data_IF_542833500046
#
_entry.id   IF_542833500046
#
_cell.length_a   1.000
_cell.length_b   1.000
_cell.length_c   1.000
_cell.angle_alpha   90.00
_cell.angle_beta   90.00
_cell.angle_gamma   90.00
#
_symmetry.space_group_name_H-M   'P 1'
#
loop_
_entity.id
_entity.type
_entity.pdbx_description
1 polymer ?
#
# COMPACT_ATOMS: atom_id res chain seq x y z
N UNK A 1 14.50 -3.47 32.07
CA UNK A 1 14.81 -3.19 30.26
C UNK A 1 13.43 -2.15 29.65
N UNK A 2 13.93 -0.81 29.93
CA UNK A 2 13.42 0.42 29.02
C UNK A 2 12.96 0.30 27.45
N UNK A 3 11.89 0.21 27.25
CA UNK A 3 11.51 0.18 25.41
C UNK A 3 12.09 1.34 25.07
N UNK A 4 12.60 1.42 24.02
CA UNK A 4 13.16 2.74 23.50
C UNK A 4 11.37 3.33 22.73
N UNK A 5 11.59 4.85 22.83
CA UNK A 5 10.56 5.37 22.53
C UNK A 5 10.00 5.53 20.95
N UNK A 6 9.03 4.82 20.73
CA UNK A 6 8.77 5.11 19.15
C UNK A 6 9.11 6.23 18.46
N UNK A 7 9.74 5.80 17.36
CA UNK A 7 9.58 7.40 16.43
C UNK A 7 8.33 7.79 15.93
N UNK A 8 8.10 8.85 15.81
CA UNK A 8 7.20 9.55 15.40
C UNK A 8 7.00 9.27 13.74
N UNK A 9 6.30 8.87 13.49
CA UNK A 9 5.45 8.41 11.82
C UNK A 9 6.06 9.50 11.07
N UNK A 10 7.02 9.85 10.43
CA UNK A 10 6.71 11.32 9.72
C UNK A 10 6.07 10.60 8.52
N UNK A 11 4.81 11.31 8.04
CA UNK A 11 4.58 11.06 6.88
C UNK A 11 5.21 12.60 6.05
N UNK A 12 5.89 11.92 4.91
CA UNK A 12 6.03 12.80 4.35
C UNK A 12 4.95 13.70 3.45
N UNK A 13 5.67 15.46 3.62
CA UNK A 13 4.98 15.93 3.50
C UNK A 13 4.41 16.42 1.43
N UNK A 14 5.10 15.79 0.96
CA UNK A 14 5.01 15.29 -0.31
C UNK A 14 3.43 14.55 -0.81
N UNK A 15 3.07 13.65 0.02
CA UNK A 15 2.23 12.71 0.27
C UNK A 15 0.77 13.62 -0.01
N UNK A 16 0.90 15.00 0.71
CA UNK A 16 -0.33 15.67 1.12
C UNK A 16 -0.50 16.75 0.20
N UNK A 17 0.25 16.89 -0.89
CA UNK A 17 0.30 17.66 -1.85
C UNK A 17 -0.49 17.30 -3.09
N UNK A 18 -1.97 18.15 -3.40
CA UNK A 18 -2.34 17.46 -4.60
C UNK A 18 -1.90 17.12 -5.95
N UNK A 19 -0.80 17.66 -6.08
CA UNK A 19 -0.15 16.95 -7.58
C UNK A 19 0.75 15.92 -7.42
N UNK A 20 0.70 15.90 -6.21
CA UNK A 20 1.90 14.44 -6.09
C UNK A 20 0.73 13.13 -5.89
N UNK A 21 -0.32 13.86 -5.25
CA UNK A 21 -1.73 12.58 -5.48
C UNK A 21 -2.09 12.56 -7.15
N UNK A 22 -2.20 13.74 -7.64
CA UNK A 22 -2.79 13.50 -9.28
C UNK A 22 -1.58 12.70 -9.58
N UNK A 23 -0.20 12.61 -9.56
CA UNK A 23 0.76 11.59 -9.93
C UNK A 23 0.98 10.38 -9.84
N UNK A 24 0.42 10.68 -8.63
CA UNK A 24 0.33 8.99 -8.43
C UNK A 24 -0.93 8.64 -9.01
N UNK A 25 -1.91 8.98 -9.17
CA UNK A 25 -3.46 8.37 -9.55
C UNK A 25 -3.28 7.79 -10.75
N UNK A 26 -2.77 8.74 -12.00
CA UNK A 26 -1.99 8.43 -12.90
C UNK A 26 -1.04 7.54 -13.25
N UNK A 27 0.13 6.85 -12.07
CA UNK A 27 0.92 6.26 -12.15
C UNK A 27 0.12 4.65 -11.69
N UNK A 28 -0.69 4.65 -10.68
CA UNK A 28 -1.55 3.87 -10.63
C UNK A 28 -2.23 2.81 -11.79
N UNK A 29 -2.47 4.14 -12.26
CA UNK A 29 -3.37 3.67 -13.77
C UNK A 29 -2.73 3.18 -14.44
N UNK A 30 -1.45 3.35 -14.54
CA UNK A 30 -0.23 2.92 -15.70
C UNK A 30 0.33 1.11 -15.41
N UNK A 31 0.02 0.67 -13.78
CA UNK A 31 0.29 -0.45 -13.53
C UNK A 31 -0.28 -1.83 -13.70
N UNK A 32 -1.62 -1.65 -13.66
CA UNK A 32 -2.08 -2.67 -14.72
C UNK A 32 -1.05 -3.29 -16.19
N UNK A 33 -1.00 -2.61 -16.59
CA UNK A 33 -0.01 -2.78 -17.96
C UNK A 33 1.06 -3.26 -17.89
N UNK A 34 1.93 -2.67 -16.81
CA UNK A 34 2.98 -3.75 -16.40
C UNK A 34 2.95 -4.92 -15.66
N UNK A 35 1.88 -4.91 -14.93
CA UNK A 35 1.84 -6.41 -14.68
C UNK A 35 1.39 -7.29 -15.47
N UNK A 36 0.37 -7.07 -16.37
CA UNK A 36 0.35 -7.76 -17.76
C UNK A 36 1.57 -8.71 -18.20
N UNK A 37 2.35 -7.40 -18.25
CA UNK A 37 3.90 -7.87 -18.96
C UNK A 37 4.75 -8.97 -18.18
N UNK A 38 4.48 -9.56 -17.16
CA UNK A 38 5.13 -10.37 -15.68
C UNK A 38 5.01 -11.67 -16.62
N UNK A 39 6.01 -12.47 -16.20
CA UNK A 39 6.50 -13.92 -17.04
C UNK A 39 5.90 -14.65 -15.61
N UNK A 40 4.87 -15.37 -16.01
CA UNK A 40 4.12 -16.23 -14.88
C UNK A 40 4.36 -17.97 -15.38
N UNK A 41 4.93 -17.97 -16.65
CA UNK A 41 4.64 -19.38 -17.40
C UNK A 41 5.73 -20.54 -16.65
N UNK A 42 6.77 -19.68 -16.03
CA UNK A 42 7.60 -20.49 -14.70
C UNK A 42 7.03 -21.29 -13.86
N UNK A 43 6.47 -20.10 -13.34
CA UNK A 43 5.61 -19.99 -11.91
C UNK A 43 4.79 -21.03 -12.17
N UNK A 44 3.79 -20.95 -13.28
CA UNK A 44 2.66 -22.16 -13.43
C UNK A 44 3.93 -23.42 -13.18
N UNK A 45 4.37 -24.10 -14.35
CA UNK A 45 4.64 -25.09 -14.74
C UNK A 45 5.58 -25.83 -13.10
N UNK A 46 6.14 -24.55 -12.34
CA UNK A 46 6.82 -25.05 -10.99
C UNK A 46 5.68 -25.43 -9.82
N UNK A 47 4.36 -24.86 -9.87
CA UNK A 47 3.05 -25.38 -9.71
C UNK A 47 2.70 -26.61 -9.84
N UNK A 48 2.82 -27.05 -10.84
CA UNK A 48 2.67 -28.35 -11.68
C UNK A 48 3.64 -29.47 -11.48
N UNK A 49 4.67 -28.79 -11.23
CA UNK A 49 6.07 -29.84 -10.31
C UNK A 49 7.15 -30.58 -11.72
N UNK A 50 6.74 -29.61 -12.62
CA UNK A 50 7.84 -29.80 -13.82
C UNK A 50 8.26 -28.72 -14.62
N UNK A 51 9.19 -28.77 -15.54
CA UNK A 51 10.22 -27.35 -15.64
C UNK A 51 9.50 -27.25 -16.76
N UNK A 52 9.64 -25.77 -17.39
CA UNK A 52 8.61 -24.88 -18.02
C UNK A 52 9.19 -25.14 -19.09
N UNK A 53 8.52 -25.27 -20.31
CA UNK A 53 9.29 -25.50 -21.87
C UNK A 53 9.23 -24.03 -22.16
N UNK A 54 10.39 -23.91 -22.88
CA UNK A 54 11.02 -22.78 -23.63
C UNK A 54 9.67 -21.68 -24.35
N UNK A 55 8.33 -22.20 -24.59
CA UNK A 55 7.18 -21.60 -25.21
C UNK A 55 6.62 -20.63 -23.41
N UNK A 56 6.65 -21.50 -22.20
CA UNK A 56 6.23 -21.08 -21.04
C UNK A 56 6.95 -20.01 -20.51
N UNK A 57 8.13 -20.19 -20.30
CA UNK A 57 9.67 -18.65 -20.07
C UNK A 57 8.64 -17.95 -20.68
N UNK A 58 8.06 -17.46 -21.67
CA UNK A 58 8.01 -16.27 -22.29
C UNK A 58 6.41 -16.11 -22.30
N UNK A 59 5.51 -16.80 -21.31
CA UNK A 59 4.55 -16.35 -21.51
C UNK A 59 4.38 -15.51 -20.15
N UNK A 60 3.26 -14.76 -20.61
CA UNK A 60 3.33 -13.87 -19.38
C UNK A 60 1.87 -13.71 -18.86
N UNK A 61 1.32 -12.68 -18.36
CA UNK A 61 0.05 -12.72 -17.53
C UNK A 61 -1.02 -12.11 -18.72
N UNK A 62 -0.87 -11.88 -19.52
CA UNK A 62 -1.32 -11.12 -20.69
C UNK A 62 -2.03 -11.99 -21.75
N UNK A 63 -0.67 -12.99 -22.03
CA UNK A 63 -1.18 -14.54 -23.08
C UNK A 63 -2.13 -15.10 -22.07
N UNK A 64 -1.51 -15.68 -20.99
CA UNK A 64 -2.39 -16.08 -19.76
C UNK A 64 -4.30 -15.69 -19.98
N UNK A 65 -3.90 -14.56 -19.85
CA UNK A 65 -5.38 -13.46 -20.19
C UNK A 65 -6.05 -14.01 -21.20
N UNK A 66 -5.48 -13.94 -22.25
CA UNK A 66 -6.00 -13.78 -23.97
C UNK A 66 -6.37 -14.89 -23.72
N UNK A 67 -6.17 -16.21 -23.62
CA UNK A 67 -6.62 -17.56 -24.06
C UNK A 67 -7.16 -17.84 -23.45
N UNK A 68 -7.87 -17.15 -22.38
CA UNK A 68 -8.95 -17.66 -21.68
C UNK A 68 -10.56 -16.42 -21.99
N UNK A 69 -9.92 -15.25 -22.39
CA UNK A 69 -10.90 -14.04 -22.91
C UNK A 69 -10.26 -13.61 -24.07
N UNK A 70 -10.63 -13.61 -25.06
CA UNK A 70 -10.08 -12.53 -26.20
C UNK A 70 -9.68 -11.13 -26.23
N UNK A 71 -10.59 -10.76 -25.57
CA UNK A 71 -10.88 -8.92 -24.95
C UNK A 71 -10.09 -8.78 -23.93
N UNK A 72 -9.79 -9.90 -23.10
CA UNK A 72 -8.90 -9.43 -21.96
C UNK A 72 -8.95 -8.17 -21.50
N UNK A 73 -7.67 -7.60 -22.19
CA UNK A 73 -6.85 -6.08 -21.48
C UNK A 73 -8.15 -5.25 -22.16
N UNK A 74 -8.75 -5.00 -23.19
CA UNK A 74 -9.77 -4.27 -23.61
C UNK A 74 -10.81 -4.19 -21.64
N UNK A 75 -11.03 -5.11 -21.23
CA UNK A 75 -11.88 -5.49 -20.34
C UNK A 75 -11.42 -4.63 -19.02
N UNK A 76 -10.28 -5.18 -19.00
CA UNK A 76 -9.12 -4.73 -17.84
C UNK A 76 -9.07 -3.37 -17.63
N UNK A 77 -8.58 -2.91 -18.91
CA UNK A 77 -9.12 -1.41 -19.19
C UNK A 77 -10.34 -0.61 -18.57
N UNK A 78 -11.24 -1.30 -19.44
CA UNK A 78 -12.68 -1.01 -18.81
C UNK A 78 -12.97 -1.16 -17.31
N UNK A 79 -12.67 -1.68 -16.85
CA UNK A 79 -12.77 -1.85 -15.11
C UNK A 79 -12.01 -0.98 -14.48
N UNK A 80 -10.72 -1.07 -14.89
CA UNK A 80 -9.84 0.36 -14.15
C UNK A 80 -10.46 1.62 -14.52
N UNK A 81 -11.01 1.71 -15.79
CA UNK A 81 -11.67 3.21 -15.98
C UNK A 81 -12.76 3.72 -15.15
N UNK A 82 -13.52 2.24 -15.02
CA UNK A 82 -14.93 2.55 -13.91
C UNK A 82 -14.52 2.44 -12.28
N UNK A 83 -13.37 1.85 -12.02
CA UNK A 83 -12.75 2.02 -10.62
C UNK A 83 -12.11 3.17 -10.28
N UNK A 84 -11.51 3.97 -11.56
CA UNK A 84 -10.91 5.43 -11.27
C UNK A 84 -11.01 6.01 -10.54
N UNK A 85 -12.68 6.59 -10.83
CA UNK A 85 -12.69 7.97 -9.98
C UNK A 85 -13.21 7.51 -8.47
N UNK A 86 -13.77 6.18 -8.12
CA UNK A 86 -13.81 5.73 -6.85
C UNK A 86 -12.74 5.58 -5.73
N UNK A 87 -11.82 5.21 -6.21
CA UNK A 87 -10.51 4.99 -6.02
C UNK A 87 -9.72 6.42 -5.91
N UNK A 88 -9.75 7.18 -6.88
CA UNK A 88 -9.41 8.82 -6.60
C UNK A 88 -10.12 9.09 -5.03
N UNK A 89 -11.54 9.21 -4.91
CA UNK A 89 -12.61 9.69 -4.10
C UNK A 89 -12.16 8.72 -2.75
N UNK A 90 -11.95 7.63 -2.47
CA UNK A 90 -10.82 6.89 -1.66
C UNK A 90 -9.78 7.77 -1.54
N UNK A 91 -8.82 8.00 -2.07
CA UNK A 91 -7.65 8.41 -1.75
C UNK A 91 -7.63 9.38 -1.12
N UNK A 92 -8.28 10.64 -2.29
CA UNK A 92 -8.66 11.71 -1.26
C UNK A 92 -9.07 11.69 -0.07
N UNK A 93 -10.47 10.93 0.62
CA UNK A 93 -10.89 10.75 1.66
C UNK A 93 -9.54 10.58 2.78
N UNK A 94 -9.46 9.78 2.42
CA UNK A 94 -7.98 9.02 3.20
C UNK A 94 -7.03 10.10 3.45
N UNK A 95 -6.47 10.72 2.80
CA UNK A 95 -5.49 11.99 2.79
C UNK A 95 -6.62 13.38 3.63
N UNK A 96 -7.64 13.33 3.36
CA UNK A 96 -8.52 14.29 4.57
C UNK A 96 -8.82 14.23 5.86
N UNK A 97 -8.67 12.44 5.96
CA UNK A 97 -8.67 12.11 7.28
C UNK A 97 -7.26 12.14 7.78
N UNK A 98 -5.74 12.15 7.11
CA UNK A 98 -4.49 11.79 7.90
C UNK A 98 -4.27 13.09 9.08
N UNK A 99 -4.46 14.39 8.80
CA UNK A 99 -4.41 15.53 9.63
C UNK A 99 -5.02 14.97 10.95
N UNK A 100 -6.44 14.29 11.11
CA UNK A 100 -7.17 14.08 12.38
C UNK A 100 -6.58 13.04 12.88
N UNK A 101 -5.67 11.90 11.97
CA UNK A 101 -5.53 10.98 12.70
C UNK A 101 -3.82 11.23 13.28
N UNK A 102 -3.20 12.02 13.03
CA UNK A 102 -1.65 12.66 13.44
C UNK A 102 -2.07 13.54 14.56
N UNK A 103 -3.20 14.00 14.54
CA UNK A 103 -3.77 14.96 15.62
C UNK A 103 -4.13 14.51 16.99
N UNK A 104 -4.67 13.31 16.61
CA UNK A 104 -4.95 12.22 18.13
C UNK A 104 -3.74 11.18 18.00
N UNK A 105 -2.85 11.28 17.46
CA UNK A 105 -1.89 10.44 17.77
C UNK A 105 -1.03 11.39 18.43
N UNK A 106 -0.84 12.72 18.39
CA UNK A 106 0.28 13.67 19.23
C UNK A 106 -0.66 13.94 20.63
N UNK A 107 -1.98 13.75 20.47
CA UNK A 107 -2.73 14.11 21.94
C UNK A 107 -2.63 12.70 22.76
N UNK A 108 -2.63 11.86 22.26
CA UNK A 108 -2.69 10.22 23.38
C UNK A 108 -0.87 10.45 23.17
N UNK A 109 0.27 10.63 22.40
CA UNK A 109 1.41 10.63 23.12
C UNK A 109 1.18 11.83 24.17
N UNK A 110 1.39 13.15 24.33
CA UNK A 110 0.80 13.77 25.18
C UNK A 110 0.27 13.43 26.64
N UNK A 111 -0.92 12.80 26.43
CA UNK A 111 -1.32 12.51 27.74
C UNK A 111 -0.70 11.26 28.24
N UNK A 112 -0.16 10.01 27.56
CA UNK A 112 0.88 9.18 27.84
C UNK A 112 2.46 9.56 28.71
N UNK A 113 2.35 10.77 27.94
CA UNK A 113 3.64 11.86 29.00
C UNK A 113 3.11 11.99 30.61
N UNK A 114 2.50 13.16 30.29
CA UNK A 114 1.48 13.45 31.44
C UNK A 114 1.61 12.45 32.45
N UNK A 115 1.08 11.71 31.94
CA UNK A 115 0.53 9.82 33.17
C UNK A 115 2.16 9.85 33.32
N UNK A 116 3.23 9.47 32.70
CA UNK A 116 4.17 9.26 33.00
C UNK A 116 5.06 9.90 33.95
N UNK A 117 5.08 10.90 33.91
CA UNK A 117 5.70 12.38 34.75
C UNK A 117 4.92 11.95 36.36
N UNK A 118 3.93 11.75 35.98
CA UNK A 118 2.85 11.75 37.60
C UNK A 118 3.03 10.40 38.57
N UNK A 119 4.10 9.57 38.08
CA UNK A 119 4.45 7.80 38.45
C UNK A 119 5.21 8.58 39.60
N UNK A 120 4.65 8.18 40.91
CA UNK A 120 5.49 8.33 41.86
C UNK A 120 6.82 7.46 41.79
N UNK A 121 8.11 7.80 41.95
CA UNK A 121 9.52 7.07 42.10
C UNK A 121 9.20 6.26 43.11
N UNK A 122 9.92 4.35 42.66
CA UNK A 122 9.93 3.64 42.95
C UNK A 122 10.80 3.40 44.17
N UNK A 123 11.52 4.70 44.53
CA UNK A 123 12.74 4.70 45.36
C UNK A 123 12.13 5.22 46.82
N UNK A 124 11.12 5.05 47.20
CA UNK A 124 10.85 5.43 48.87
C UNK A 124 11.51 4.13 49.83
N UNK A 125 12.79 5.14 50.67
CA UNK A 125 13.30 3.82 51.78
C UNK A 125 12.29 3.38 52.51
N UNK A 126 12.30 2.20 52.77
CA UNK A 126 11.46 1.17 53.92
C UNK A 126 12.09 2.03 54.76
N UNK A 127 11.19 2.15 56.02
CA UNK A 127 11.75 2.45 57.59
C UNK A 127 11.77 0.88 58.01
#
# INVERSE_FOLDING_TARGET
>A
MAQPPAAPIQVPSELSDPATINKLGNAVQALPGVLLDLKVGELQAALEGRRATAAEKRMTVRDMGRRDDPNFERNLKQQVAQAGPMLEASMKALVAALPQMMGGLQQAADAAKRAGANMPSPTYPKR
#
